data_IF_953715786042
#
_entry.id   IF_953715786042
#
_cell.length_a   1.000
_cell.length_b   1.000
_cell.length_c   1.000
_cell.angle_alpha   90.00
_cell.angle_beta   90.00
_cell.angle_gamma   90.00
#
_symmetry.space_group_name_H-M   'P 1'
#
loop_
_entity.id
_entity.type
_entity.pdbx_description
1 polymer ?
#
# COMPACT_ATOMS: atom_id res chain seq x y z
N UNK A 1 25.51 5.12 10.80
CA UNK A 1 24.38 5.64 11.26
C UNK A 1 23.66 5.81 9.81
N UNK A 2 22.99 4.97 9.34
CA UNK A 2 21.68 5.67 8.31
C UNK A 2 20.73 6.41 8.72
N UNK A 3 20.50 7.40 8.11
CA UNK A 3 19.29 8.13 8.56
C UNK A 3 18.31 7.90 7.61
N UNK A 4 17.71 6.86 7.73
CA UNK A 4 16.33 6.71 6.65
C UNK A 4 15.87 8.05 6.76
N UNK A 5 15.46 9.05 5.85
CA UNK A 5 14.01 9.97 6.11
C UNK A 5 13.12 9.44 6.11
N UNK A 6 12.49 9.69 7.08
CA UNK A 6 10.98 9.14 7.18
C UNK A 6 9.81 10.43 6.56
N UNK A 7 9.73 9.40 5.74
CA UNK A 7 8.37 10.44 4.81
C UNK A 7 7.57 11.04 5.51
N UNK A 8 7.50 13.04 5.95
CA UNK A 8 6.81 13.69 6.41
C UNK A 8 5.48 13.63 6.50
N UNK A 9 5.01 14.05 7.90
CA UNK A 9 4.02 13.51 8.28
C UNK A 9 2.80 14.04 8.30
N UNK A 10 2.79 15.20 7.06
CA UNK A 10 1.59 16.22 7.14
C UNK A 10 0.37 16.09 5.83
N UNK A 11 0.65 14.96 5.03
CA UNK A 11 -0.37 14.09 4.37
C UNK A 11 -0.99 13.10 4.18
N UNK A 12 -2.02 12.63 3.02
CA UNK A 12 -1.72 11.52 3.07
C UNK A 12 -0.82 10.71 2.27
N UNK A 13 0.33 10.16 2.63
CA UNK A 13 1.65 9.45 1.80
C UNK A 13 1.35 8.80 0.89
N UNK A 14 1.45 9.28 -0.67
CA UNK A 14 1.37 8.24 -1.60
C UNK A 14 2.35 7.59 -1.94
N UNK A 15 2.52 6.49 -1.90
CA UNK A 15 3.32 4.82 -2.56
C UNK A 15 3.28 4.82 -3.13
N UNK A 16 4.18 4.87 -3.89
CA UNK A 16 4.48 3.66 -5.57
C UNK A 16 5.53 2.48 -4.62
N UNK A 17 5.47 1.12 -5.63
CA UNK A 17 5.91 0.20 -5.73
C UNK A 17 5.25 -0.63 -6.82
N UNK A 18 6.63 -1.43 -7.20
CA UNK A 18 6.58 -2.78 -8.03
C UNK A 18 5.26 -3.64 -7.29
N UNK A 19 5.65 -4.05 -6.38
CA UNK A 19 5.12 -4.94 -5.43
C UNK A 19 4.81 -4.91 -3.69
N UNK A 20 3.41 -4.84 -3.03
CA UNK A 20 3.77 -4.45 -1.89
C UNK A 20 3.18 -5.60 -0.98
N UNK A 21 2.84 -5.90 0.39
CA UNK A 21 2.43 -6.69 1.15
C UNK A 21 1.50 -5.60 2.16
N UNK A 22 0.39 -5.77 2.21
CA UNK A 22 -0.65 -4.74 2.72
C UNK A 22 -0.95 -5.87 4.33
N UNK A 23 -1.18 -5.31 5.17
CA UNK A 23 -1.84 -6.13 6.31
C UNK A 23 -2.79 -4.89 7.17
N UNK A 24 -3.97 -5.15 7.62
CA UNK A 24 -5.03 -4.55 8.07
C UNK A 24 -6.11 -5.87 9.44
N UNK A 25 -7.04 -5.04 9.94
CA UNK A 25 -7.71 -5.50 10.65
C UNK A 25 -9.12 -5.95 9.62
N UNK A 26 -9.49 -4.97 8.31
CA UNK A 26 -10.58 -5.21 7.06
C UNK A 26 -9.53 -5.01 6.04
N UNK A 27 -9.92 -5.99 5.56
CA UNK A 27 -9.32 -5.84 3.73
C UNK A 27 -10.26 -5.56 2.70
N UNK A 28 -10.62 -5.06 2.27
CA UNK A 28 -12.52 -5.33 0.85
C UNK A 28 -11.54 -5.06 -0.94
N UNK A 29 -11.93 -6.10 -1.44
CA UNK A 29 -11.62 -5.41 -3.00
C UNK A 29 -12.54 -4.93 -3.36
N UNK A 30 -12.49 -4.03 -4.56
CA UNK A 30 -13.22 -3.30 -5.10
C UNK A 30 -13.80 -3.66 -6.25
N UNK A 31 -14.83 -4.58 -6.78
CA UNK A 31 -15.09 -5.91 -8.05
C UNK A 31 -15.46 -5.23 -9.10
N UNK A 32 -15.54 -3.77 -8.92
CA UNK A 32 -16.12 -3.07 -10.64
C UNK A 32 -14.85 -2.76 -11.55
N UNK A 33 -15.01 -3.36 -12.67
CA UNK A 33 -14.01 -3.25 -13.87
C UNK A 33 -13.63 -1.93 -14.94
N UNK A 34 -14.02 -0.98 -13.96
CA UNK A 34 -13.81 0.22 -14.31
C UNK A 34 -12.59 0.83 -13.87
N UNK A 35 -11.57 1.92 -14.65
CA UNK A 35 -10.71 2.77 -13.96
C UNK A 35 -10.68 3.15 -12.37
N UNK A 36 -9.62 2.13 -11.55
CA UNK A 36 -9.91 2.64 -10.46
C UNK A 36 -9.39 3.95 -9.96
N UNK A 37 -9.93 4.77 -9.61
CA UNK A 37 -9.91 6.40 -9.85
C UNK A 37 -8.55 7.20 -9.16
N UNK A 38 -8.01 6.30 -8.61
CA UNK A 38 -6.38 6.38 -8.14
C UNK A 38 -5.65 6.49 -9.25
N UNK A 39 -5.54 5.82 -10.12
CA UNK A 39 -4.99 5.74 -10.90
C UNK A 39 -5.11 5.72 -12.34
N UNK A 40 -4.67 6.15 -13.64
CA UNK A 40 -4.87 5.95 -14.96
C UNK A 40 -4.39 4.70 -15.59
N UNK A 41 -4.26 3.82 -14.94
CA UNK A 41 -3.74 2.29 -15.52
C UNK A 41 -4.96 1.47 -16.35
N UNK A 42 -5.00 1.20 -17.49
CA UNK A 42 -5.73 0.87 -18.04
C UNK A 42 -5.90 -1.15 -17.44
N UNK A 43 -7.11 -1.44 -16.56
CA UNK A 43 -7.26 -2.42 -16.11
C UNK A 43 -6.88 -2.58 -14.28
N UNK A 44 -6.48 -1.43 -13.99
CA UNK A 44 -6.54 -1.27 -12.65
C UNK A 44 -7.29 -1.78 -11.54
N UNK A 45 -7.22 -2.98 -10.70
CA UNK A 45 -8.10 -3.40 -9.45
C UNK A 45 -8.17 -2.55 -8.68
N UNK A 46 -8.79 -2.06 -7.42
CA UNK A 46 -9.23 -1.21 -6.31
C UNK A 46 -9.05 -2.26 -4.79
N UNK A 47 -8.11 -2.14 -4.16
CA UNK A 47 -9.07 -2.40 -2.76
C UNK A 47 -8.64 -0.93 -1.59
N UNK A 48 -9.68 -1.57 -0.25
CA UNK A 48 -9.38 -0.51 0.55
C UNK A 48 -8.93 -1.59 1.92
N UNK A 49 -7.91 -0.94 2.92
CA UNK A 49 -8.02 -1.63 3.93
C UNK A 49 -7.97 -0.35 5.03
N UNK A 50 -8.58 -1.03 6.60
CA UNK A 50 -8.78 -0.01 7.50
C UNK A 50 -8.53 -0.72 8.53
N UNK A 51 -8.10 -0.09 9.62
CA UNK A 51 -7.95 -0.38 11.30
C UNK A 51 -6.38 -1.03 11.23
N UNK A 52 -5.27 -0.59 11.80
CA UNK A 52 -4.05 -0.75 11.90
C UNK A 52 -3.09 -1.13 10.70
N UNK A 53 -3.48 -0.30 9.42
CA UNK A 53 -2.71 -0.51 8.04
C UNK A 53 -1.22 -0.60 9.02
N UNK A 54 -0.23 -1.73 7.89
CA UNK A 54 0.74 -1.78 7.75
C UNK A 54 1.13 -1.87 6.54
N UNK A 55 2.09 -1.15 5.72
CA UNK A 55 2.30 -1.83 4.45
C UNK A 55 3.81 -2.26 4.54
N UNK A 56 4.01 -3.13 3.32
CA UNK A 56 5.49 -3.47 3.70
C UNK A 56 6.20 -3.72 2.04
N UNK A 57 6.69 -3.08 1.78
CA UNK A 57 7.01 -2.57 0.48
C UNK A 57 8.26 -4.32 0.22
N UNK A 58 7.75 -4.93 -0.78
CA UNK A 58 8.68 -6.33 -1.07
C UNK A 58 9.54 -5.91 -2.31
N UNK A 59 9.03 -4.97 -3.10
CA UNK A 59 9.64 -4.99 -4.68
C UNK A 59 9.56 -3.43 -5.20
N UNK A 60 10.18 -2.33 -5.22
CA UNK A 60 10.41 -0.71 -5.70
C UNK A 60 10.74 -0.65 -7.08
N UNK A 61 10.15 -0.10 -7.70
CA UNK A 61 10.98 0.41 -8.72
C UNK A 61 12.33 1.01 -9.03
N UNK A 62 12.54 1.16 -9.57
CA UNK A 62 14.12 2.15 -9.83
C UNK A 62 13.72 3.22 -8.99
N UNK A 63 13.97 3.66 -7.81
CA UNK A 63 14.18 4.90 -7.15
C UNK A 63 14.62 5.72 -7.71
N UNK A 64 14.95 6.54 -9.18
CA UNK A 64 15.96 7.55 -9.51
C UNK A 64 15.23 9.07 -8.89
N UNK A 65 16.24 9.75 -8.98
CA UNK A 65 16.12 11.04 -8.52
C UNK A 65 15.87 10.71 -6.29
N UNK A 66 15.57 10.04 -5.92
CA UNK A 66 15.00 9.90 -3.80
C UNK A 66 13.41 10.25 -4.20
N UNK A 67 12.66 9.77 -5.24
CA UNK A 67 11.66 10.22 -5.04
C UNK A 67 10.69 9.33 -3.42
N UNK A 68 10.28 10.83 -2.62
CA UNK A 68 9.93 10.26 -1.47
C UNK A 68 8.80 9.35 -1.60
N UNK A 69 7.67 9.31 -2.26
CA UNK A 69 6.73 8.20 -2.92
C UNK A 69 7.07 7.06 -3.40
N UNK A 70 8.70 6.73 -3.23
CA UNK A 70 9.61 5.15 -3.70
C UNK A 70 10.16 4.83 -2.56
N UNK A 71 9.77 4.94 -1.26
CA UNK A 71 10.50 4.28 -0.54
C UNK A 71 10.79 2.96 -0.98
N UNK A 72 12.23 2.44 0.08
CA UNK A 72 13.16 1.69 -0.21
C UNK A 72 12.32 0.06 -0.20
N UNK A 73 13.41 -0.81 -0.91
CA UNK A 73 12.81 -1.96 -0.34
C UNK A 73 12.68 -2.38 1.23
N UNK A 74 11.58 -3.22 1.62
CA UNK A 74 11.72 -3.65 2.98
C UNK A 74 11.14 -2.45 3.98
N UNK A 75 11.03 -0.90 3.77
CA UNK A 75 10.23 -0.07 4.12
C UNK A 75 8.89 -0.66 5.04
N UNK A 76 8.47 -0.45 5.57
CA UNK A 76 7.15 -0.36 6.75
C UNK A 76 6.43 0.58 6.86
N UNK A 77 5.33 1.14 6.34
CA UNK A 77 4.50 2.37 6.61
C UNK A 77 3.12 2.03 7.44
N UNK A 78 3.53 2.46 8.09
CA UNK A 78 1.77 2.52 9.09
C UNK A 78 1.09 3.48 8.99
N UNK A 79 -0.12 3.27 9.39
CA UNK A 79 -1.41 4.15 9.17
C UNK A 79 -2.63 3.49 9.19
N UNK A 80 -3.92 4.44 9.34
CA UNK A 80 -5.46 3.51 9.77
C UNK A 80 -6.09 3.49 9.07
N UNK A 81 -5.67 3.56 8.01
CA UNK A 81 -6.71 3.40 6.56
C UNK A 81 -5.86 3.38 5.46
N UNK A 82 -5.69 2.55 4.46
CA UNK A 82 -5.29 2.76 3.01
C UNK A 82 -6.30 2.63 1.46
N UNK A 83 -5.94 2.91 0.30
CA UNK A 83 -6.84 3.07 -0.74
C UNK A 83 -5.78 2.53 -1.38
N UNK A 84 -5.86 1.57 -1.95
CA UNK A 84 -4.71 0.33 -2.98
C UNK A 84 -5.24 0.12 -4.35
N UNK A 85 -4.48 0.36 -5.00
CA UNK A 85 -4.44 0.24 -6.51
C UNK A 85 -3.15 -0.65 -7.24
N UNK A 86 -3.76 -1.33 -8.09
CA UNK A 86 -2.89 -2.27 -8.87
C UNK A 86 -3.18 -2.97 -9.73
N UNK A 87 -2.64 -3.51 -10.53
CA UNK A 87 -2.65 -4.46 -12.07
C UNK A 87 -3.40 -5.60 -11.36
N UNK A 88 -2.75 -6.49 -10.73
CA UNK A 88 -2.82 -7.50 -9.40
C UNK A 88 -3.35 -7.52 -8.16
N UNK A 89 -4.11 -7.13 -7.69
CA UNK A 89 -4.70 -7.58 -6.00
C UNK A 89 -5.29 -8.96 -5.85
N UNK A 90 -4.14 -9.65 -5.00
CA UNK A 90 -4.75 -11.25 -4.94
C UNK A 90 -5.94 -11.19 -3.75
N UNK A 91 -6.51 -12.35 -3.79
CA UNK A 91 -7.89 -12.58 -2.99
C UNK A 91 -7.10 -12.57 -1.08
N UNK A 92 -7.60 -11.17 -0.20
CA UNK A 92 -7.31 -11.46 1.31
C UNK A 92 -7.15 -12.73 1.68
N UNK A 93 -6.62 -13.01 2.85
CA UNK A 93 -6.33 -14.24 3.73
C UNK A 93 -6.06 -13.46 5.07
N UNK A 94 -6.61 -14.22 6.05
CA UNK A 94 -5.94 -14.15 7.60
C UNK A 94 -4.05 -14.17 7.62
N UNK A 95 -4.24 -13.43 8.52
CA UNK A 95 -2.69 -13.74 8.94
C UNK A 95 -2.39 -14.90 9.66
N UNK A 96 -1.25 -15.61 9.03
CA UNK A 96 -0.62 -16.99 9.62
C UNK A 96 -0.55 -16.79 11.29
N UNK A 97 -0.03 -15.63 11.69
CA UNK A 97 0.57 -15.26 12.94
C UNK A 97 -0.45 -14.42 13.84
N UNK A 98 -1.80 -14.35 13.28
CA UNK A 98 -2.65 -12.97 13.84
C UNK A 98 -3.90 -13.42 12.90
N UNK A 99 -4.71 -14.62 13.11
CA UNK A 99 -6.06 -14.71 12.43
C UNK A 99 -6.92 -13.39 12.23
N UNK A 100 -6.99 -12.55 13.13
CA UNK A 100 -7.61 -11.32 13.17
C UNK A 100 -7.37 -10.15 12.44
N UNK A 101 -6.24 -10.43 11.89
CA UNK A 101 -5.65 -9.96 10.89
C UNK A 101 -5.86 -10.11 9.45
N UNK A 102 -6.16 -9.23 8.67
CA UNK A 102 -6.15 -9.69 7.04
C UNK A 102 -4.93 -9.85 6.09
N UNK A 103 -4.04 -9.85 5.35
CA UNK A 103 -3.31 -9.90 4.59
C UNK A 103 -3.66 -9.51 2.95
N UNK A 104 -2.94 -8.91 2.27
CA UNK A 104 -3.02 -9.13 0.81
C UNK A 104 -1.94 -8.51 0.21
N UNK A 105 -1.53 -9.39 -1.02
CA UNK A 105 -0.19 -9.21 -1.71
C UNK A 105 -0.92 -8.22 -3.07
N UNK A 106 -0.34 -7.00 -3.39
CA UNK A 106 -0.50 -6.51 -4.53
C UNK A 106 0.64 -6.39 -5.17
N UNK A 107 0.56 -6.18 -6.57
CA UNK A 107 1.98 -6.44 -7.51
C UNK A 107 1.37 -5.80 -9.10
N UNK A 108 2.56 -5.16 -9.60
CA UNK A 108 2.64 -4.78 -10.78
C UNK A 108 1.75 -3.15 -10.58
N UNK A 109 2.22 -1.85 -10.89
CA UNK A 109 1.96 -0.41 -10.73
C UNK A 109 1.04 -0.16 -9.39
N UNK A 110 1.71 -0.70 -8.22
CA UNK A 110 0.92 -0.22 -6.77
C UNK A 110 1.53 1.11 -6.56
N UNK A 111 0.03 1.70 -6.34
CA UNK A 111 0.04 2.68 -5.26
C UNK A 111 -1.46 2.61 -4.59
N UNK A 112 -0.34 3.10 -3.61
CA UNK A 112 -1.13 3.30 -2.01
C UNK A 112 -1.70 4.36 -1.03
N UNK A 113 -2.48 4.88 -0.85
CA UNK A 113 -2.49 6.22 -0.46
C UNK A 113 -2.96 6.14 0.78
N UNK A 114 -2.20 6.02 1.90
CA UNK A 114 -2.01 5.55 3.12
C UNK A 114 -2.73 6.98 4.00
N UNK A 115 -3.71 6.87 4.68
CA UNK A 115 -4.05 7.91 5.58
C UNK A 115 -3.69 7.79 7.31
N UNK A 116 -2.94 9.00 7.77
CA UNK A 116 -2.14 8.55 9.24
C UNK A 116 -2.76 9.56 9.92
N UNK A 117 -3.31 9.23 10.68
CA UNK A 117 -4.47 9.77 11.82
C UNK A 117 -3.56 10.98 12.40
N UNK A 118 -4.05 12.33 12.14
CA UNK A 118 -2.99 13.27 12.87
C UNK A 118 -3.08 13.26 14.64
N UNK A 119 -2.05 12.48 15.02
CA UNK A 119 -1.38 12.83 16.26
C UNK A 119 -1.40 14.14 16.90
#
# INVERSE_FOLDING_TARGET
>A
MRSGKKPSSDGPGLIEAFRARISADSIKIHSNGGKHRQTGTHNAMGASAKGNVRVHIETQYPNSNDNPSRPNDGTEIDGDSADISARTVNKPHPSKNNPKRFEVNVKDDVKILIRRLKR
#
